data_IF_906052198652
#
_entry.id   IF_906052198652
#
_cell.length_a   1.000
_cell.length_b   1.000
_cell.length_c   1.000
_cell.angle_alpha   90.00
_cell.angle_beta   90.00
_cell.angle_gamma   90.00
#
_symmetry.space_group_name_H-M   'P 1'
#
loop_
_entity.id
_entity.type
_entity.pdbx_description
1 polymer ?
#
# COMPACT_ATOMS: atom_id res chain seq x y z
N UNK A 1 -8.67 -3.35 2.44
CA UNK A 1 -8.99 -2.28 3.92
C UNK A 1 -10.24 -1.68 4.25
N UNK A 2 -10.40 -2.11 5.30
CA UNK A 2 -11.52 -2.22 6.46
C UNK A 2 -11.61 -0.62 6.69
N UNK A 3 -12.52 0.51 6.66
CA UNK A 3 -12.66 1.78 7.17
C UNK A 3 -14.14 2.03 7.97
N UNK A 4 -14.28 2.75 8.80
CA UNK A 4 -14.71 3.69 9.41
C UNK A 4 -15.57 4.79 8.54
N UNK A 5 -16.66 4.69 7.94
CA UNK A 5 -17.08 5.82 6.96
C UNK A 5 -17.15 7.39 7.38
N UNK A 6 -17.67 7.54 9.05
CA UNK A 6 -17.52 8.20 9.97
C UNK A 6 -16.21 8.97 9.80
N UNK A 7 -15.25 7.96 10.49
CA UNK A 7 -14.02 8.05 11.00
C UNK A 7 -12.95 7.58 10.23
N UNK A 8 -12.46 7.99 8.99
CA UNK A 8 -11.11 7.32 8.35
C UNK A 8 -10.33 7.34 9.13
N UNK A 9 -9.29 6.40 9.44
CA UNK A 9 -8.56 6.39 9.81
C UNK A 9 -7.48 7.12 9.23
N UNK A 10 -7.02 7.59 8.57
CA UNK A 10 -6.35 8.71 7.84
C UNK A 10 -4.92 9.05 8.14
N UNK A 11 -3.77 8.80 6.88
CA UNK A 11 -2.57 9.44 7.31
C UNK A 11 -2.89 11.25 6.97
N UNK A 12 -1.66 11.73 7.31
CA UNK A 12 -1.59 13.11 7.02
C UNK A 12 -1.53 13.66 5.54
N UNK A 13 -2.00 13.54 4.72
CA UNK A 13 -1.94 13.89 3.54
C UNK A 13 -1.34 15.28 3.11
N UNK A 14 -1.54 16.25 4.08
CA UNK A 14 -1.23 17.41 4.11
C UNK A 14 0.47 17.52 3.76
N UNK A 15 1.30 16.98 4.01
CA UNK A 15 2.63 16.88 3.61
C UNK A 15 2.85 16.40 2.60
N UNK A 16 1.55 15.79 1.36
CA UNK A 16 1.67 15.73 -0.07
C UNK A 16 1.22 16.70 -0.66
N UNK A 17 2.78 17.86 -0.82
CA UNK A 17 2.33 18.77 -1.56
C UNK A 17 2.53 18.65 -2.90
N UNK A 18 3.09 17.40 -3.53
CA UNK A 18 3.60 17.65 -5.01
C UNK A 18 2.39 18.01 -5.89
N UNK A 19 2.71 18.01 -7.32
CA UNK A 19 1.70 18.65 -8.73
C UNK A 19 1.34 17.29 -9.09
N UNK A 20 0.72 16.73 -9.02
CA UNK A 20 -0.30 15.95 -10.03
C UNK A 20 -1.18 16.24 -11.02
N UNK A 21 -0.95 15.01 -11.97
CA UNK A 21 -1.91 15.82 -13.02
C UNK A 21 -3.02 14.25 -12.69
N UNK A 22 -4.22 14.95 -12.31
CA UNK A 22 -5.78 14.50 -12.55
C UNK A 22 -6.75 14.56 -13.58
N UNK A 23 -7.45 13.46 -13.79
CA UNK A 23 -8.45 13.17 -15.28
C UNK A 23 -9.76 13.09 -14.33
N UNK A 24 -10.26 14.11 -13.61
CA UNK A 24 -11.94 13.63 -13.08
C UNK A 24 -12.38 13.30 -14.14
N UNK A 25 -13.93 12.59 -13.32
CA UNK A 25 -15.11 12.34 -14.21
C UNK A 25 -15.39 13.51 -15.08
N UNK A 26 -15.40 13.02 -16.30
CA UNK A 26 -15.65 13.80 -17.43
C UNK A 26 -17.13 14.26 -17.45
N UNK A 27 -18.13 13.39 -16.73
CA UNK A 27 -19.49 13.88 -16.15
C UNK A 27 -20.11 14.39 -15.18
N UNK A 28 -18.22 14.82 -14.43
CA UNK A 28 -18.84 15.43 -13.64
C UNK A 28 -18.77 17.03 -13.48
N UNK A 29 -18.70 17.69 -11.76
CA UNK A 29 -18.70 19.25 -11.81
C UNK A 29 -17.29 19.65 -12.49
N UNK A 30 -16.12 18.49 -12.47
CA UNK A 30 -14.86 19.08 -12.14
C UNK A 30 -13.86 18.77 -13.51
N UNK A 31 -14.85 18.08 -14.54
CA UNK A 31 -14.38 17.74 -15.78
C UNK A 31 -13.19 18.29 -16.05
N UNK A 32 -12.28 17.70 -17.20
CA UNK A 32 -11.43 18.19 -17.35
C UNK A 32 -10.09 17.77 -16.57
N UNK A 33 -8.28 18.17 -17.24
CA UNK A 33 -7.52 17.99 -16.83
C UNK A 33 -6.90 18.66 -15.83
N UNK A 34 -7.01 18.72 -14.67
CA UNK A 34 -6.29 19.32 -13.54
C UNK A 34 -5.13 19.36 -12.77
N UNK A 35 -4.35 19.93 -12.20
CA UNK A 35 -2.93 19.88 -12.07
C UNK A 35 -3.13 20.52 -10.35
N UNK A 36 -3.00 19.81 -9.52
CA UNK A 36 -3.09 20.05 -7.82
C UNK A 36 -2.30 18.73 -7.08
N UNK A 37 -1.93 19.35 -6.18
CA UNK A 37 -2.01 18.33 -4.78
C UNK A 37 -3.00 17.28 -4.64
N UNK A 38 -3.17 16.01 -3.83
CA UNK A 38 -4.21 15.65 -3.46
C UNK A 38 -5.18 16.06 -2.13
N UNK A 39 -3.80 16.72 -1.38
CA UNK A 39 -4.71 17.65 -0.40
C UNK A 39 -6.03 18.73 -1.10
N UNK A 40 -5.01 18.85 -1.96
CA UNK A 40 -6.18 20.08 -2.71
C UNK A 40 -7.04 19.88 -3.55
N UNK A 41 -7.07 18.57 -3.94
CA UNK A 41 -8.14 17.63 -4.76
C UNK A 41 -9.19 16.94 -3.77
N UNK A 42 -8.98 16.54 -2.78
CA UNK A 42 -9.58 16.02 -1.48
C UNK A 42 -10.69 17.51 -0.75
N UNK A 43 -10.14 18.65 -1.02
CA UNK A 43 -10.46 19.84 -0.30
C UNK A 43 -11.54 20.47 -1.32
N UNK A 44 -11.39 20.34 -2.84
CA UNK A 44 -12.20 21.00 -4.04
C UNK A 44 -13.25 19.71 -3.84
N UNK A 45 -13.21 18.41 -3.49
CA UNK A 45 -14.17 17.32 -3.80
C UNK A 45 -14.19 16.49 -4.70
N UNK A 46 -13.04 16.82 -5.95
CA UNK A 46 -12.29 15.84 -6.80
C UNK A 46 -12.20 14.55 -6.36
N UNK A 47 -11.57 14.46 -5.41
CA UNK A 47 -11.42 12.96 -4.51
C UNK A 47 -12.45 13.20 -3.55
N UNK A 48 -13.16 12.37 -3.38
CA UNK A 48 -14.48 11.75 -2.50
C UNK A 48 -14.29 11.48 -1.17
N UNK A 49 -12.95 11.04 -1.25
CA UNK A 49 -13.06 10.32 0.40
C UNK A 49 -11.40 10.42 0.61
N UNK A 50 -11.45 11.16 1.81
CA UNK A 50 -9.85 11.15 2.24
C UNK A 50 -8.74 9.68 2.20
N UNK A 51 -9.28 8.31 2.47
CA UNK A 51 -8.85 7.29 2.53
C UNK A 51 -8.63 7.17 0.76
N UNK A 52 -9.20 6.99 0.34
CA UNK A 52 -9.03 7.34 -1.28
C UNK A 52 -7.82 8.29 -1.40
N UNK A 53 -7.72 9.47 -1.57
CA UNK A 53 -6.58 9.87 -1.33
C UNK A 53 -5.26 10.41 -1.44
N UNK A 54 -5.22 9.41 0.70
CA UNK A 54 -4.29 8.96 0.75
C UNK A 54 -3.79 7.76 0.10
N UNK A 55 -4.44 6.92 -0.63
CA UNK A 55 -3.69 5.84 -1.29
C UNK A 55 -3.67 5.95 -2.76
N UNK A 56 -4.01 7.32 -3.06
CA UNK A 56 -3.54 7.88 -4.55
C UNK A 56 -2.40 8.44 -4.14
N UNK A 57 -2.21 9.12 -2.96
CA UNK A 57 -0.58 9.72 -2.43
C UNK A 57 0.17 8.93 -2.40
N UNK A 58 0.06 7.39 -1.49
CA UNK A 58 0.52 6.50 -1.07
C UNK A 58 1.23 5.51 -2.69
N UNK A 59 0.79 5.81 -3.41
CA UNK A 59 0.79 5.07 -4.88
C UNK A 59 1.42 5.70 -5.44
N UNK A 60 1.34 7.50 -5.64
CA UNK A 60 2.34 7.91 -6.49
C UNK A 60 3.97 7.78 -5.64
N UNK A 61 4.14 8.13 -4.51
CA UNK A 61 5.22 7.70 -3.63
C UNK A 61 6.07 6.32 -4.09
N UNK A 62 5.12 5.38 -4.30
CA UNK A 62 5.57 4.33 -4.49
C UNK A 62 6.01 4.11 -5.71
N UNK A 63 5.28 4.67 -6.97
CA UNK A 63 5.50 4.56 -8.38
C UNK A 63 6.95 5.30 -8.08
N UNK A 64 7.25 6.82 -8.30
CA UNK A 64 8.75 7.71 -7.94
C UNK A 64 9.38 6.56 -7.31
N UNK A 65 9.34 5.89 -5.92
CA UNK A 65 10.35 5.46 -5.38
C UNK A 65 11.03 4.44 -6.18
N UNK A 66 10.33 3.77 -6.78
CA UNK A 66 10.47 2.79 -7.56
C UNK A 66 11.14 2.99 -9.16
N UNK A 67 10.60 4.47 -9.44
CA UNK A 67 11.87 5.02 -10.43
C UNK A 67 10.90 5.50 -11.79
N UNK A 68 9.74 5.42 -11.83
CA UNK A 68 8.57 5.50 -12.50
C UNK A 68 9.07 7.38 -12.78
N UNK A 69 9.06 7.97 -13.52
CA UNK A 69 8.84 9.64 -14.19
C UNK A 69 7.75 9.93 -13.40
N UNK A 70 7.58 11.15 -12.99
CA UNK A 70 6.56 11.74 -12.08
C UNK A 70 5.68 11.90 -13.24
N UNK A 71 6.49 12.96 -14.26
CA UNK A 71 5.41 13.39 -15.07
C UNK A 71 4.49 12.62 -16.63
N UNK A 72 5.11 11.36 -15.98
CA UNK A 72 4.86 10.33 -17.06
C UNK A 72 3.59 9.34 -15.76
N UNK A 73 3.09 9.99 -14.79
CA UNK A 73 2.08 9.29 -14.34
C UNK A 73 0.64 10.43 -14.03
N UNK A 74 -0.43 9.60 -14.02
CA UNK A 74 -1.69 10.89 -13.92
C UNK A 74 -2.81 9.62 -13.26
N UNK A 75 -3.82 10.17 -12.69
CA UNK A 75 -4.67 9.71 -12.28
C UNK A 75 -6.20 10.04 -12.89
N UNK A 76 -6.87 8.75 -13.08
CA UNK A 76 -8.06 8.83 -13.93
C UNK A 76 -9.18 8.47 -13.09
N UNK A 77 -10.08 9.21 -13.01
CA UNK A 77 -11.47 9.04 -12.10
C UNK A 77 -11.81 8.51 -13.05
N UNK A 78 -13.07 7.12 -13.07
CA UNK A 78 -14.70 6.50 -13.57
C UNK A 78 -15.26 7.41 -13.93
N UNK A 79 -15.58 7.36 -15.20
CA UNK A 79 -16.64 8.12 -15.36
C UNK A 79 -17.96 7.54 -14.49
N UNK A 80 -19.35 7.81 -14.29
CA UNK A 80 -20.25 7.37 -13.69
C UNK A 80 -21.03 6.14 -14.58
N UNK A 81 -21.15 6.21 -15.68
CA UNK A 81 -20.67 5.39 -16.87
C UNK A 81 -20.33 4.00 -16.34
N UNK A 82 -18.98 3.84 -16.25
CA UNK A 82 -17.56 3.05 -16.23
C UNK A 82 -17.50 2.61 -15.15
N UNK A 83 -17.93 3.16 -13.81
CA UNK A 83 -18.00 2.73 -12.30
C UNK A 83 -18.84 1.75 -11.93
N UNK A 84 -18.42 0.91 -11.39
CA UNK A 84 -19.16 -0.24 -10.95
C UNK A 84 -20.10 0.03 -10.20
N UNK A 85 -21.68 -1.08 -9.93
CA UNK A 85 -22.75 -0.63 -9.11
C UNK A 85 -22.56 -0.30 -7.96
N UNK A 86 -21.33 -1.06 -7.28
CA UNK A 86 -21.02 -1.18 -6.04
C UNK A 86 -19.67 0.05 -5.26
N UNK A 87 -19.30 0.66 -6.11
CA UNK A 87 -18.44 1.75 -5.72
C UNK A 87 -18.79 3.22 -6.19
N UNK A 88 -18.32 3.83 -5.11
CA UNK A 88 -18.76 5.44 -4.65
C UNK A 88 -17.86 6.37 -5.11
N UNK A 89 -16.28 5.65 -5.48
CA UNK A 89 -15.48 6.22 -6.14
C UNK A 89 -14.17 5.59 -6.53
N UNK A 90 -13.82 5.96 -8.27
CA UNK A 90 -12.83 4.79 -8.60
C UNK A 90 -12.13 5.25 -9.09
N UNK A 91 -10.85 5.01 -9.09
CA UNK A 91 -9.70 6.07 -9.89
C UNK A 91 -8.64 4.67 -10.20
N UNK A 92 -7.75 4.78 -11.70
CA UNK A 92 -7.14 4.34 -12.49
C UNK A 92 -5.59 5.41 -12.25
N UNK A 93 -4.75 4.72 -11.75
CA UNK A 93 -3.05 5.41 -11.64
C UNK A 93 -2.60 4.59 -13.07
N UNK A 94 -2.06 6.21 -14.42
CA UNK A 94 -2.07 5.29 -15.25
C UNK A 94 -0.35 5.66 -15.62
N UNK A 95 -0.03 4.94 -16.29
CA UNK A 95 1.57 5.39 -16.31
C UNK A 95 1.81 5.24 -18.18
N UNK A 96 2.79 6.62 -19.01
CA UNK A 96 2.93 6.70 -19.97
C UNK A 96 4.22 5.78 -20.10
N UNK A 97 3.85 4.90 -21.07
CA UNK A 97 5.29 4.37 -21.76
C UNK A 97 5.13 4.41 -23.31
N UNK A 98 5.88 3.75 -23.90
CA UNK A 98 5.86 3.23 -25.19
C UNK A 98 4.52 2.80 -26.10
N UNK A 99 3.77 2.31 -25.67
CA UNK A 99 2.54 2.05 -25.26
C UNK A 99 1.08 2.92 -25.45
N UNK A 100 1.86 3.90 -24.73
CA UNK A 100 0.71 5.53 -24.29
C UNK A 100 0.43 5.39 -22.95
N UNK A 101 -0.69 5.52 -22.68
CA UNK A 101 -1.32 5.60 -20.97
C UNK A 101 -1.80 4.04 -20.83
N UNK A 102 -1.19 3.60 -19.41
CA UNK A 102 -1.42 2.01 -19.43
C UNK A 102 -1.96 2.34 -18.06
N UNK A 103 -2.98 2.08 -17.41
CA UNK A 103 -3.78 1.55 -16.18
C UNK A 103 -2.90 0.48 -15.32
N UNK A 104 -2.39 0.89 -14.40
CA UNK A 104 -1.41 0.43 -13.68
C UNK A 104 -1.70 0.12 -12.11
N UNK A 105 -2.51 0.51 -11.81
CA UNK A 105 -3.58 0.76 -10.62
C UNK A 105 -4.14 1.16 -10.38
N UNK A 106 -5.66 0.27 -10.15
CA UNK A 106 -7.08 0.78 -9.70
C UNK A 106 -7.39 0.99 -8.32
N UNK A 107 -7.90 2.03 -7.32
CA UNK A 107 -8.14 2.52 -6.17
C UNK A 107 -9.43 2.77 -5.93
N UNK A 108 -10.15 1.76 -5.54
CA UNK A 108 -12.07 2.14 -5.17
C UNK A 108 -12.66 2.03 -3.98
N UNK A 109 -13.23 2.75 -3.61
CA UNK A 109 -14.38 2.89 -2.70
C UNK A 109 -15.52 2.08 -3.06
N UNK A 110 -15.60 0.87 -2.00
CA UNK A 110 -16.42 -0.27 -2.74
C UNK A 110 -17.72 -0.18 -1.65
N UNK A 111 -17.39 0.55 -1.31
CA UNK A 111 -18.62 0.83 0.03
C UNK A 111 -18.49 -0.13 0.92
N UNK A 112 -19.77 -0.59 1.64
CA UNK A 112 -20.20 -2.20 2.32
C UNK A 112 -20.47 -2.84 2.02
N UNK A 113 -20.94 -2.76 0.37
CA UNK A 113 -21.87 -3.38 -0.52
C UNK A 113 -21.38 -4.99 -0.70
N UNK A 114 -19.97 -5.40 -0.44
CA UNK A 114 -19.68 -6.69 -0.39
C UNK A 114 -20.25 -6.82 0.71
N UNK A 115 -19.76 -6.38 1.82
CA UNK A 115 -19.54 -7.46 3.08
C UNK A 115 -21.35 -7.90 3.49
N UNK A 116 -22.03 -6.37 2.87
CA UNK A 116 -23.57 -6.55 3.63
C UNK A 116 -24.32 -8.15 2.74
N UNK A 117 -23.46 -7.77 1.15
CA UNK A 117 -24.38 -9.10 0.45
C UNK A 117 -23.64 -10.15 0.72
N UNK A 118 -22.35 -10.56 1.72
CA UNK A 118 -22.04 -11.44 1.93
C UNK A 118 -23.04 -12.18 3.14
N UNK A 119 -22.94 -10.84 4.26
CA UNK A 119 -23.89 -11.59 5.50
C UNK A 119 -25.42 -12.00 4.93
N UNK A 120 -25.86 -11.46 4.26
CA UNK A 120 -27.18 -11.37 3.61
C UNK A 120 -27.30 -13.24 2.67
N UNK A 121 -26.15 -13.21 1.96
CA UNK A 121 -26.44 -14.91 1.21
C UNK A 121 -25.62 -15.60 2.16
N UNK A 122 -25.28 -15.45 2.58
CA UNK A 122 -24.46 -16.06 3.57
C UNK A 122 -24.91 -16.90 5.11
N UNK A 123 -25.69 -15.62 5.41
CA UNK A 123 -26.10 -15.59 6.64
C UNK A 123 -24.99 -16.15 7.84
N UNK A 124 -23.97 -15.50 7.73
CA UNK A 124 -22.68 -14.96 8.32
C UNK A 124 -23.23 -13.93 9.28
N UNK A 125 -22.86 -14.12 10.63
CA UNK A 125 -22.83 -12.64 11.25
C UNK A 125 -21.37 -12.49 11.62
N UNK A 126 -20.89 -11.31 11.60
CA UNK A 126 -19.60 -10.64 12.37
C UNK A 126 -18.59 -9.88 11.68
N UNK A 127 -19.36 -9.64 10.05
CA UNK A 127 -18.96 -8.67 9.10
C UNK A 127 -18.90 -7.01 9.32
N UNK A 128 -19.63 -6.77 10.63
CA UNK A 128 -19.76 -5.76 11.35
C UNK A 128 -18.41 -5.04 12.28
N UNK A 129 -18.15 -4.02 12.71
CA UNK A 129 -17.62 -3.65 13.56
C UNK A 129 -18.04 -2.63 14.25
N UNK A 130 -17.53 -2.33 15.48
CA UNK A 130 -18.39 -1.55 16.67
C UNK A 130 -17.48 -0.08 16.60
N UNK A 131 -18.13 0.73 16.45
CA UNK A 131 -18.24 2.21 16.38
C UNK A 131 -18.32 2.68 18.30
N UNK A 132 -17.54 2.89 18.73
CA UNK A 132 -17.59 3.23 19.96
C UNK A 132 -17.45 5.15 19.91
N UNK A 133 -18.37 5.74 20.85
CA UNK A 133 -18.78 6.98 20.82
C UNK A 133 -18.12 7.62 21.77
N UNK A 134 -17.23 8.87 21.93
CA UNK A 134 -16.27 9.58 22.34
C UNK A 134 -17.26 9.91 24.06
N UNK A 135 -18.34 10.39 24.10
CA UNK A 135 -19.90 10.35 25.50
C UNK A 135 -21.14 9.40 24.65
N UNK A 136 -21.11 8.75 25.55
CA UNK A 136 -22.63 8.06 25.24
C UNK A 136 -23.39 8.96 25.06
N UNK A 137 -24.35 8.71 23.96
CA UNK A 137 -25.29 9.42 23.77
C UNK A 137 -27.00 8.92 23.78
N UNK A 138 -28.04 9.58 23.95
CA UNK A 138 -29.49 9.06 24.37
C UNK A 138 -30.04 8.65 22.68
N UNK A 139 -30.28 7.70 22.25
CA UNK A 139 -30.61 7.00 21.06
C UNK A 139 -32.48 6.32 21.70
N UNK A 140 -32.94 6.32 20.74
CA UNK A 140 -34.15 5.42 20.76
C UNK A 140 -34.06 4.66 20.06
N UNK A 141 -33.90 2.98 20.93
CA UNK A 141 -33.15 2.08 20.63
C UNK A 141 -34.40 1.08 20.70
N UNK A 142 -35.14 -0.03 19.80
CA UNK A 142 -35.65 -1.02 19.46
C UNK A 142 -35.26 -2.06 20.81
N UNK A 143 -35.55 -2.44 21.68
CA UNK A 143 -35.56 -3.60 22.26
C UNK A 143 -36.61 -4.82 22.37
N UNK A 144 -36.28 -6.18 22.78
CA UNK A 144 -37.60 -6.85 23.08
C UNK A 144 -37.98 -7.00 24.69
N UNK A 145 -38.57 -6.76 24.66
CA UNK A 145 -39.51 -6.58 25.75
C UNK A 145 -39.81 -7.88 26.40
N UNK A 146 -39.79 -8.48 27.64
CA UNK A 146 -39.68 -10.18 27.80
C UNK A 146 -40.91 -10.04 28.33
N UNK A 147 -42.08 -11.26 27.78
CA UNK A 147 -43.53 -11.36 28.02
C UNK A 147 -43.25 -12.55 29.53
N UNK A 148 -43.31 -11.97 31.11
CA UNK A 148 -42.96 -12.77 31.76
C UNK A 148 -44.11 -13.95 31.99
N UNK A 149 -45.09 -13.05 31.65
CA UNK A 149 -46.61 -13.99 31.79
C UNK A 149 -46.45 -15.60 31.02
N UNK A 150 -45.61 -15.52 29.42
CA UNK A 150 -45.10 -16.41 29.14
C UNK A 150 -44.21 -17.19 29.04
N UNK A 151 -43.34 -16.45 29.45
CA UNK A 151 -41.63 -16.69 29.41
C UNK A 151 -41.91 -17.68 31.13
N UNK A 152 -42.23 -17.16 32.35
CA UNK A 152 -42.20 -17.51 33.57
C UNK A 152 -42.64 -19.44 33.48
N UNK A 153 -44.11 -19.83 32.92
CA UNK A 153 -44.77 -21.01 33.06
C UNK A 153 -43.86 -21.90 31.83
N UNK A 154 -43.35 -21.44 30.74
CA UNK A 154 -42.55 -21.95 29.97
C UNK A 154 -41.66 -22.95 30.19
N UNK A 155 -40.88 -21.78 31.01
CA UNK A 155 -39.04 -21.85 31.66
C UNK A 155 -38.98 -21.89 32.40
N UNK A 156 -39.89 -21.99 33.87
CA UNK A 156 -39.97 -22.47 35.11
C UNK A 156 -38.86 -21.76 35.50
N UNK A 157 -37.74 -22.94 35.78
CA UNK A 157 -36.78 -22.67 36.85
C UNK A 157 -35.71 -21.88 36.14
N UNK A 158 -35.80 -21.95 35.08
CA UNK A 158 -34.72 -21.15 33.96
C UNK A 158 -34.92 -19.69 33.22
N UNK A 159 -36.56 -19.43 34.03
CA UNK A 159 -37.50 -17.79 33.10
C UNK A 159 -36.68 -17.16 33.49
N UNK A 160 -35.70 -16.42 34.89
CA UNK A 160 -35.08 -15.86 35.00
C UNK A 160 -34.06 -15.57 34.30
N UNK A 161 -32.87 -16.57 33.38
CA UNK A 161 -31.49 -16.93 32.90
C UNK A 161 -32.44 -16.37 31.52
N UNK A 162 -33.41 -16.50 31.16
CA UNK A 162 -33.68 -16.65 29.84
C UNK A 162 -34.12 -14.84 29.68
N UNK A 163 -34.62 -14.28 30.50
CA UNK A 163 -35.06 -12.55 30.98
C UNK A 163 -33.49 -11.89 30.81
N UNK A 164 -32.80 -12.28 31.79
CA UNK A 164 -31.53 -11.96 31.29
C UNK A 164 -30.85 -12.02 30.27
N UNK A 165 -30.67 -12.51 29.60
CA UNK A 165 -30.57 -13.03 28.23
C UNK A 165 -31.01 -12.04 27.36
N UNK A 166 -32.20 -12.35 27.15
CA UNK A 166 -32.95 -11.41 26.35
C UNK A 166 -32.88 -9.50 26.78
N UNK A 167 -32.51 -9.28 27.95
CA UNK A 167 -32.20 -7.98 28.31
C UNK A 167 -30.72 -7.58 27.70
N UNK A 168 -29.72 -8.59 27.89
CA UNK A 168 -28.67 -8.73 27.34
C UNK A 168 -28.28 -8.31 25.96
N UNK A 169 -29.60 -8.45 24.93
CA UNK A 169 -29.38 -8.54 23.83
C UNK A 169 -29.07 -7.47 23.55
N UNK A 170 -27.68 -7.09 22.83
CA UNK A 170 -27.30 -6.18 21.94
C UNK A 170 -27.64 -5.58 20.48
N UNK A 171 -27.68 -6.89 19.86
CA UNK A 171 -28.13 -7.23 18.32
C UNK A 171 -29.43 -7.93 18.30
N UNK A 172 -30.89 -7.03 17.63
CA UNK A 172 -32.12 -7.87 17.91
C UNK A 172 -31.92 -8.75 16.41
N UNK A 173 -32.65 -10.25 16.84
CA UNK A 173 -32.84 -11.25 15.80
C UNK A 173 -33.73 -10.66 14.48
N UNK A 174 -33.53 -11.02 13.60
CA UNK A 174 -33.93 -10.51 12.30
C UNK A 174 -35.74 -10.94 12.46
N UNK A 175 -35.85 -12.02 12.98
CA UNK A 175 -36.91 -12.71 12.47
C UNK A 175 -37.08 -13.36 14.23
N UNK A 176 -38.52 -13.18 14.30
CA UNK A 176 -38.75 -15.12 15.29
C UNK A 176 -39.55 -15.75 14.33
N UNK A 177 -39.54 -17.30 14.98
CA UNK A 177 -38.67 -17.48 15.88
C UNK A 177 -37.34 -17.48 16.15
N UNK A 178 -36.71 -17.32 17.11
CA UNK A 178 -35.17 -17.54 17.41
C UNK A 178 -34.17 -18.09 18.42
N UNK A 179 -32.90 -18.89 18.47
CA UNK A 179 -32.30 -19.40 19.12
C UNK A 179 -31.74 -18.32 20.53
N UNK A 180 -31.94 -18.35 21.43
CA UNK A 180 -31.17 -17.47 22.38
C UNK A 180 -30.60 -18.66 23.18
N UNK A 181 -29.01 -18.34 23.12
CA UNK A 181 -27.81 -18.61 23.94
C UNK A 181 -28.20 -17.82 25.83
N UNK A 182 -28.10 -18.89 26.39
CA UNK A 182 -27.72 -18.50 27.49
C UNK A 182 -26.50 -18.79 28.51
N UNK A 183 -25.95 -18.11 29.18
CA UNK A 183 -24.36 -18.01 30.06
C UNK A 183 -24.08 -19.29 30.18
N UNK A 184 -25.18 -20.20 30.27
CA UNK A 184 -24.50 -21.73 30.74
C UNK A 184 -24.23 -22.43 29.02
N UNK A 185 -24.16 -21.88 28.33
CA UNK A 185 -24.22 -22.29 26.97
C UNK A 185 -25.07 -23.22 26.45
N UNK A 186 -26.48 -23.08 27.45
CA UNK A 186 -27.74 -24.08 26.49
C UNK A 186 -28.19 -22.82 25.47
N UNK A 187 -29.23 -23.48 24.47
CA UNK A 187 -29.54 -22.74 23.80
C UNK A 187 -31.19 -22.50 24.23
N UNK A 188 -32.31 -21.82 23.45
CA UNK A 188 -33.42 -22.29 24.33
C UNK A 188 -34.09 -21.10 23.08
N UNK A 189 -35.43 -21.05 22.36
CA UNK A 189 -35.98 -21.33 21.30
C UNK A 189 -37.15 -19.90 21.70
N UNK A 190 -37.15 -18.86 21.51
CA UNK A 190 -37.85 -17.57 21.66
C UNK A 190 -39.13 -17.61 20.80
N UNK A 191 -40.42 -17.68 21.03
CA UNK A 191 -41.23 -17.28 20.22
C UNK A 191 -41.93 -15.86 20.17
N UNK A 192 -42.99 -15.57 19.11
CA UNK A 192 -43.33 -14.46 18.95
C UNK A 192 -43.91 -14.11 20.44
N UNK A 193 -45.24 -14.95 20.58
CA UNK A 193 -45.44 -14.99 22.28
C UNK A 193 -45.00 -14.46 23.46
N UNK A 194 -43.59 -14.57 23.73
CA UNK A 194 -42.66 -14.82 24.69
C UNK A 194 -41.88 -12.96 24.53
N UNK A 195 -42.06 -12.70 23.40
CA UNK A 195 -41.25 -10.99 23.66
C UNK A 195 -42.16 -9.81 22.51
N UNK A 196 -42.43 -8.99 23.11
CA UNK A 196 -42.73 -7.21 22.31
C UNK A 196 -41.99 -6.49 22.18
N UNK A 197 -41.69 -5.78 20.85
CA UNK A 197 -40.74 -4.77 20.27
C UNK A 197 -41.27 -3.91 20.94
N UNK A 198 -40.18 -2.86 21.52
CA UNK A 198 -40.96 -1.50 21.83
C UNK A 198 -39.49 -0.64 22.00
N UNK A 199 -39.81 0.39 21.84
CA UNK A 199 -38.89 1.98 21.89
C UNK A 199 -38.47 2.09 23.17
N UNK A 200 -37.46 2.66 23.16
CA UNK A 200 -36.90 3.01 24.28
C UNK A 200 -35.96 3.50 24.09
N UNK A 201 -36.01 5.22 25.08
CA UNK A 201 -34.64 5.67 24.81
C UNK A 201 -33.25 5.51 26.10
N UNK A 202 -32.26 5.00 25.66
CA UNK A 202 -31.36 4.54 26.50
C UNK A 202 -30.31 5.06 26.13
N UNK A 203 -29.35 5.52 26.76
CA UNK A 203 -27.88 5.91 26.88
C UNK A 203 -27.27 4.64 25.97
N UNK A 204 -26.60 4.89 24.62
CA UNK A 204 -25.78 4.05 24.09
C UNK A 204 -24.58 4.43 23.81
N UNK A 205 -23.55 3.66 24.36
CA UNK A 205 -22.02 4.10 24.51
C UNK A 205 -21.28 3.75 22.88
N UNK A 206 -21.68 2.91 22.09
CA UNK A 206 -21.60 3.20 20.57
C UNK A 206 -22.33 2.40 19.63
N UNK A 207 -22.01 1.93 18.82
CA UNK A 207 -23.03 0.98 17.41
C UNK A 207 -22.50 0.43 16.72
N UNK A 208 -23.33 -0.74 16.22
CA UNK A 208 -22.62 -1.20 15.21
C UNK A 208 -22.67 -1.31 13.80
N UNK A 209 -21.36 -1.01 13.34
CA UNK A 209 -21.22 -0.70 11.32
C UNK A 209 -20.78 -1.85 10.36
N UNK A 210 -21.87 -1.47 9.20
CA UNK A 210 -20.86 -2.09 8.02
C UNK A 210 -19.53 -1.45 7.68
N UNK A 211 -18.10 -2.25 7.92
CA UNK A 211 -17.12 -1.31 6.97
C UNK A 211 -17.56 -1.07 5.60
N UNK A 212 -16.83 0.46 5.49
CA UNK A 212 -16.04 0.35 3.94
C UNK A 212 -15.35 -0.33 3.49
N UNK A 213 -15.34 -0.95 2.26
CA UNK A 213 -13.87 -1.33 1.25
C UNK A 213 -12.97 -0.63 0.46
N UNK A 214 -12.20 -0.05 1.18
CA UNK A 214 -11.08 0.46 0.06
C UNK A 214 -10.45 -0.61 -0.38
N UNK A 215 -10.06 -0.82 -1.79
CA UNK A 215 -9.60 -1.86 -2.44
C UNK A 215 -8.05 -0.48 -3.28
N UNK A 216 -7.09 -1.32 -3.23
CA UNK A 216 -6.04 -0.38 -4.24
C UNK A 216 -5.68 -1.81 -4.52
N UNK A 217 -5.84 -1.37 -5.75
CA UNK A 217 -4.92 -3.06 -6.62
C UNK A 217 -3.93 -2.50 -7.74
N UNK A 218 -2.80 -3.19 -7.58
CA UNK A 218 -1.69 -2.98 -8.19
C UNK A 218 -1.10 -4.15 -9.33
N UNK A 219 -1.10 -3.47 -10.58
CA UNK A 219 -0.84 -4.64 -12.14
C UNK A 219 0.77 -4.79 -11.71
N UNK A 220 1.74 -5.61 -11.22
CA UNK A 220 2.95 -5.53 -11.18
C UNK A 220 3.74 -6.13 -12.17
N UNK A 221 2.87 -6.73 -13.28
CA UNK A 221 3.40 -6.94 -14.60
C UNK A 221 4.02 -5.79 -15.16
N UNK A 222 2.62 -4.79 -15.33
CA UNK A 222 2.43 -3.73 -15.94
C UNK A 222 3.38 -2.90 -15.28
N UNK A 223 3.34 -2.85 -13.86
CA UNK A 223 4.82 -1.41 -13.42
C UNK A 223 6.40 -1.81 -13.51
N UNK A 224 6.16 -3.33 -13.29
CA UNK A 224 7.77 -3.86 -13.83
C UNK A 224 7.94 -3.61 -15.36
N UNK A 225 6.76 -3.64 -16.28
CA UNK A 225 7.49 -3.26 -17.60
C UNK A 225 7.52 -1.99 -17.77
N UNK A 226 6.90 -0.89 -17.08
CA UNK A 226 7.01 0.66 -16.91
C UNK A 226 8.35 0.86 -16.30
N UNK A 227 8.95 0.30 -15.08
CA UNK A 227 9.82 0.35 -14.92
C UNK A 227 10.98 0.50 -15.34
N UNK A 228 11.17 -0.86 -16.33
CA UNK A 228 12.44 -0.88 -17.99
C UNK A 228 11.81 0.00 -18.99
N UNK A 229 10.75 0.06 -19.15
CA UNK A 229 10.72 1.54 -19.93
C UNK A 229 11.49 2.61 -20.40
N UNK A 230 11.38 2.88 -18.75
CA UNK A 230 11.71 4.57 -17.98
C UNK A 230 12.91 4.42 -17.94
N UNK A 231 13.04 3.13 -17.28
CA UNK A 231 15.01 3.05 -17.17
C UNK A 231 15.86 2.61 -18.26
N UNK A 232 15.48 2.15 -19.52
CA UNK A 232 15.75 2.01 -20.31
C UNK A 232 16.51 3.16 -20.92
N UNK A 233 17.53 3.39 -21.58
CA UNK A 233 18.66 4.08 -22.23
C UNK A 233 19.35 3.73 -23.71
N UNK A 234 19.09 4.32 -24.65
CA UNK A 234 20.40 4.16 -25.88
C UNK A 234 21.28 4.84 -25.99
N UNK A 235 22.76 4.96 -26.28
CA UNK A 235 23.44 6.00 -26.02
C UNK A 235 24.24 5.08 -26.81
N UNK A 236 25.75 6.06 -27.33
CA UNK A 236 26.99 5.39 -27.97
C UNK A 236 28.37 5.90 -27.10
N UNK A 237 29.31 5.45 -27.52
CA UNK A 237 30.44 5.65 -26.44
C UNK A 237 31.50 5.37 -27.68
N UNK A 238 32.05 5.98 -27.85
CA UNK A 238 33.45 4.87 -28.74
C UNK A 238 33.27 4.82 -29.88
N UNK A 239 31.88 5.00 -30.76
CA UNK A 239 31.55 4.47 -31.65
C UNK A 239 30.97 3.19 -31.50
N UNK A 240 30.90 2.67 -30.51
CA UNK A 240 29.67 1.37 -29.81
C UNK A 240 28.49 1.75 -29.58
N UNK A 241 27.33 0.72 -29.45
CA UNK A 241 26.75 0.85 -28.67
C UNK A 241 26.41 1.05 -27.38
N UNK A 242 26.04 1.58 -26.03
CA UNK A 242 26.36 1.88 -24.94
C UNK A 242 24.72 1.94 -24.22
N UNK A 243 24.24 1.04 -24.72
CA UNK A 243 22.57 0.96 -23.59
C UNK A 243 23.07 0.54 -22.48
N UNK A 244 21.95 0.90 -21.36
CA UNK A 244 22.15 0.99 -20.44
C UNK A 244 20.40 0.96 -19.51
N UNK A 245 20.31 0.56 -18.02
CA UNK A 245 19.10 0.51 -17.17
C UNK A 245 19.17 1.17 -16.18
N UNK A 246 18.85 2.62 -16.14
CA UNK A 246 18.68 3.43 -15.35
C UNK A 246 17.61 3.00 -13.85
N UNK A 247 17.86 1.76 -13.67
CA UNK A 247 16.91 1.74 -12.03
C UNK A 247 17.47 2.58 -11.27
N UNK A 248 16.08 2.78 -10.46
CA UNK A 248 16.39 3.57 -9.06
C UNK A 248 17.38 2.24 -7.99
N UNK A 249 18.32 2.86 -7.52
CA UNK A 249 19.01 1.91 -6.63
C UNK A 249 18.32 1.15 -5.45
N UNK A 250 17.24 1.59 -5.40
CA UNK A 250 16.57 0.68 -4.33
C UNK A 250 15.66 -0.85 -4.80
N UNK A 251 16.00 -0.74 -6.05
CA UNK A 251 14.84 -1.94 -7.12
C UNK A 251 16.34 -2.70 -7.82
N UNK A 252 17.83 -2.21 -7.91
CA UNK A 252 18.94 -2.91 -8.69
C UNK A 252 18.42 -4.30 -7.74
N UNK A 253 18.35 -5.34 -8.64
CA UNK A 253 18.46 -6.57 -8.14
C UNK A 253 20.22 -6.95 -7.90
N UNK A 254 21.40 -5.60 -7.76
CA UNK A 254 22.62 -5.92 -7.39
C UNK A 254 22.86 -4.32 -6.76
N UNK A 255 23.23 -4.33 -6.06
CA UNK A 255 23.68 -2.88 -5.16
C UNK A 255 24.76 -2.52 -6.01
N UNK A 256 25.95 -3.60 -5.85
CA UNK A 256 27.06 -2.71 -6.10
C UNK A 256 27.65 -4.00 -7.10
N UNK A 257 28.64 -3.46 -7.99
CA UNK A 257 29.85 -4.35 -8.41
C UNK A 257 30.99 -4.26 -8.08
N UNK A 258 31.76 -5.09 -7.60
CA UNK A 258 33.23 -4.84 -7.25
C UNK A 258 34.19 -5.13 -8.73
N UNK A 259 35.54 -4.28 -8.50
CA UNK A 259 36.08 -4.45 -9.86
C UNK A 259 37.50 -4.22 -9.32
N UNK A 260 38.23 -5.60 -9.38
CA UNK A 260 39.88 -5.03 -9.46
C UNK A 260 40.05 -4.13 -10.90
N UNK A 261 41.26 -3.08 -10.58
CA UNK A 261 41.27 -2.63 -12.06
C UNK A 261 42.04 -3.75 -12.10
N UNK A 262 43.32 -4.60 -12.16
CA UNK A 262 44.07 -5.71 -12.54
C UNK A 262 43.86 -6.45 -11.99
N UNK A 263 43.63 -7.51 -12.76
CA UNK A 263 44.02 -9.12 -12.22
C UNK A 263 45.46 -9.72 -11.52
N UNK A 264 45.93 -8.68 -11.20
CA UNK A 264 47.80 -8.87 -10.06
C UNK A 264 47.64 -8.19 -9.51
N UNK A 265 48.68 -8.47 -8.67
CA UNK A 265 48.92 -7.22 -7.27
C UNK A 265 48.22 -7.14 -6.08
N UNK A 266 47.73 -8.36 -6.20
CA UNK A 266 46.81 -8.33 -4.50
C UNK A 266 45.28 -7.35 -4.33
N UNK A 267 45.18 -6.92 -5.81
CA UNK A 267 43.81 -6.31 -6.37
C UNK A 267 42.76 -7.30 -6.17
N UNK A 268 42.47 -8.06 -7.03
CA UNK A 268 41.97 -9.68 -7.13
C UNK A 268 41.73 -9.86 -5.73
N UNK A 269 42.09 -10.19 -4.71
CA UNK A 269 42.37 -10.55 -3.35
C UNK A 269 41.52 -9.87 -2.60
N UNK A 270 41.66 -8.32 -2.22
CA UNK A 270 41.08 -7.43 -1.85
C UNK A 270 39.76 -7.44 -2.43
N UNK A 271 39.51 -7.51 -3.78
CA UNK A 271 38.05 -7.00 -4.50
C UNK A 271 37.13 -8.54 -3.71
N UNK A 272 37.74 -9.19 -3.51
CA UNK A 272 37.15 -10.21 -3.13
C UNK A 272 36.46 -10.56 -1.86
N UNK A 273 37.31 -9.60 -0.72
CA UNK A 273 37.42 -9.66 0.50
C UNK A 273 36.51 -8.49 0.15
N UNK A 274 36.30 -7.13 -0.33
CA UNK A 274 35.35 -6.61 0.05
C UNK A 274 33.66 -7.01 -0.73
N UNK A 275 34.01 -7.57 -1.59
CA UNK A 275 32.66 -8.47 -2.01
C UNK A 275 31.97 -9.32 -0.88
N UNK A 276 33.09 -10.34 -0.33
CA UNK A 276 32.56 -11.03 0.75
C UNK A 276 31.75 -10.53 2.19
N UNK A 277 32.64 -9.06 2.13
CA UNK A 277 31.91 -8.16 3.55
C UNK A 277 30.80 -8.01 3.07
N UNK A 278 30.42 -6.91 1.86
CA UNK A 278 29.60 -6.33 1.76
C UNK A 278 27.96 -7.30 1.55
N UNK A 279 28.26 -8.77 1.10
CA UNK A 279 27.47 -10.22 0.73
C UNK A 279 27.17 -10.33 2.18
N UNK A 280 27.95 -10.07 3.43
CA UNK A 280 27.51 -10.77 4.69
C UNK A 280 26.31 -9.75 5.18
N UNK A 281 26.25 -8.73 4.65
CA UNK A 281 25.32 -7.60 5.26
C UNK A 281 23.91 -8.16 4.56
N UNK A 282 23.11 -8.75 5.80
CA UNK A 282 21.44 -8.24 4.94
C UNK A 282 21.16 -7.98 3.58
N UNK A 283 20.62 -8.20 2.99
CA UNK A 283 19.70 -7.55 1.92
C UNK A 283 20.41 -6.53 0.84
N UNK A 284 22.02 -6.91 1.12
CA UNK A 284 22.75 -6.18 0.29
C UNK A 284 23.34 -7.21 -1.08
N UNK A 285 23.44 -6.97 -1.78
CA UNK A 285 24.08 -7.85 -2.83
C UNK A 285 25.27 -7.10 -3.75
N UNK A 286 26.24 -7.41 -3.61
CA UNK A 286 27.64 -7.12 -4.32
C UNK A 286 28.00 -8.41 -5.48
N UNK A 287 28.55 -8.02 -6.44
CA UNK A 287 29.07 -8.79 -7.48
C UNK A 287 30.27 -8.46 -7.96
N UNK A 288 30.98 -9.69 -7.65
CA UNK A 288 32.76 -9.51 -8.32
C UNK A 288 32.94 -10.00 -9.86
N UNK A 289 33.82 -8.87 -10.04
CA UNK A 289 33.55 -8.93 -12.02
C UNK A 289 35.18 -8.80 -12.09
N UNK A 290 35.82 -9.48 -12.81
CA UNK A 290 37.82 -9.62 -12.83
C UNK A 290 37.63 -9.60 -14.54
N UNK A 291 36.91 -9.92 -15.29
CA UNK A 291 36.86 -10.22 -16.36
C UNK A 291 37.19 -9.33 -17.74
N UNK A 292 37.97 -9.17 -19.12
CA UNK A 292 38.35 -8.45 -19.87
C UNK A 292 38.77 -7.05 -18.81
N UNK A 293 38.69 -5.83 -19.76
CA UNK A 293 38.82 -4.74 -19.38
C UNK A 293 38.05 -4.17 -18.52
N UNK A 294 38.63 -2.81 -17.76
CA UNK A 294 37.53 -2.41 -16.50
C UNK A 294 36.51 -1.46 -17.29
N UNK A 295 36.63 -1.07 -18.60
CA UNK A 295 35.39 -0.10 -19.10
C UNK A 295 34.40 -1.00 -19.72
N UNK A 296 34.71 -2.30 -20.47
CA UNK A 296 33.97 -3.28 -20.77
C UNK A 296 32.66 -4.06 -19.40
N UNK A 297 33.87 -3.88 -18.05
CA UNK A 297 32.99 -4.39 -16.84
C UNK A 297 32.16 -3.39 -16.51
N UNK A 298 32.22 -2.09 -16.43
CA UNK A 298 31.46 -1.09 -16.89
C UNK A 298 30.51 -1.23 -17.22
N UNK A 299 30.14 -0.93 -18.87
CA UNK A 299 29.08 -1.54 -19.51
C UNK A 299 28.52 -2.85 -19.44
N UNK A 300 28.33 -3.56 -18.91
CA UNK A 300 28.24 -4.92 -18.16
C UNK A 300 27.11 -3.92 -17.22
N UNK A 301 27.81 -3.88 -16.31
CA UNK A 301 27.62 -3.20 -14.85
C UNK A 301 26.16 -2.10 -15.09
N UNK A 302 26.15 -1.14 -16.02
CA UNK A 302 25.14 -0.58 -16.47
C UNK A 302 24.02 -0.79 -17.24
N UNK A 303 24.62 -2.01 -18.43
CA UNK A 303 23.77 -2.92 -18.83
C UNK A 303 22.29 -3.59 -18.12
N UNK A 304 22.68 -3.63 -17.18
CA UNK A 304 21.66 -4.61 -15.87
C UNK A 304 21.19 -3.87 -14.91
N UNK A 305 21.72 -2.65 -15.25
CA UNK A 305 21.08 -2.08 -13.98
C UNK A 305 21.71 -1.54 -12.73
N UNK A 306 22.69 -1.81 -12.87
CA UNK A 306 23.98 -1.76 -11.06
C UNK A 306 24.14 -0.50 -10.79
N UNK A 307 23.61 0.35 -10.19
CA UNK A 307 23.29 1.55 -9.54
C UNK A 307 25.04 1.76 -9.62
N UNK A 308 26.35 1.08 -8.51
CA UNK A 308 27.59 1.49 -8.32
C UNK A 308 28.35 0.72 -8.33
N UNK A 309 29.66 1.16 -9.21
CA UNK A 309 30.99 0.08 -9.60
C UNK A 309 31.59 0.48 -8.35
N UNK A 310 32.50 -0.59 -7.88
CA UNK A 310 33.74 -0.35 -6.35
C UNK A 310 34.48 -0.46 -7.41
N UNK A 311 35.94 -0.03 -8.04
CA UNK A 311 36.88 -0.17 -8.11
C UNK A 311 38.31 -0.54 -7.21
N UNK A 312 38.47 -1.52 -7.43
CA UNK A 312 39.88 -1.86 -6.66
C UNK A 312 41.13 -1.16 -6.93
N UNK A 313 42.30 -0.55 -6.84
CA UNK A 313 43.30 -0.25 -7.62
C UNK A 313 44.49 -0.38 -6.72
N UNK A 314 45.84 0.30 -6.71
CA UNK A 314 47.06 0.43 -6.01
C UNK A 314 46.34 1.00 -4.80
N UNK A 315 45.90 2.35 -5.31
CA UNK A 315 45.95 2.85 -3.62
C UNK A 315 44.91 2.38 -2.49
N UNK A 316 43.73 1.60 -3.19
CA UNK A 316 43.35 0.96 -2.19
C UNK A 316 44.30 -0.23 -1.53
N UNK A 317 44.94 -0.76 -1.93
CA UNK A 317 46.04 -2.05 -1.40
C UNK A 317 47.37 -0.64 -0.31
N UNK A 318 46.88 0.28 -0.66
CA UNK A 318 47.68 0.94 0.72
C UNK A 318 47.10 1.54 1.53
N UNK A 319 45.64 2.33 1.27
CA UNK A 319 45.08 2.87 2.40
C UNK A 319 43.19 2.20 3.18
N UNK A 320 43.12 1.05 1.63
CA UNK A 320 41.51 0.37 2.23
C UNK A 320 41.14 1.47 1.35
N UNK A 321 41.00 2.11 0.95
CA UNK A 321 39.63 2.78 -0.13
C UNK A 321 39.50 2.46 -1.25
N UNK A 322 38.47 3.21 -2.18
CA UNK A 322 37.79 1.99 -3.17
C UNK A 322 37.57 3.36 -3.90
N UNK A 323 38.13 3.54 -5.62
CA UNK A 323 36.93 4.54 -6.90
C UNK A 323 35.65 3.57 -6.37
N UNK A 324 34.41 4.99 -6.04
CA UNK A 324 32.97 4.86 -6.02
C UNK A 324 32.38 5.11 -7.61
N UNK A 325 31.91 4.82 -8.56
CA UNK A 325 31.20 5.19 -9.63
C UNK A 325 29.88 4.91 -9.53
N UNK A 326 29.32 6.07 -9.94
CA UNK A 326 27.97 5.98 -10.49
C UNK A 326 27.49 6.35 -11.21
N UNK A 327 26.37 5.22 -11.63
CA UNK A 327 26.28 4.33 -13.31
C UNK A 327 26.08 5.71 -14.18
N UNK A 328 25.03 6.29 -13.23
CA UNK A 328 23.98 7.71 -14.54
C UNK A 328 24.52 8.75 -15.33
N UNK A 329 25.86 9.55 -14.01
CA UNK A 329 26.55 10.54 -14.66
C UNK A 329 27.71 10.09 -14.79
N UNK A 330 28.39 8.65 -14.10
CA UNK A 330 29.82 7.82 -14.62
C UNK A 330 31.04 9.03 -13.87
N UNK A 331 30.29 9.86 -12.78
CA UNK A 331 31.38 10.70 -12.05
C UNK A 331 31.26 9.79 -10.69
N UNK A 332 32.80 9.82 -10.30
CA UNK A 332 33.82 8.85 -9.50
C UNK A 332 34.30 9.66 -8.12
N UNK A 333 33.92 9.13 -7.27
CA UNK A 333 34.88 9.35 -5.92
C UNK A 333 35.81 8.63 -5.19
N UNK A 334 36.62 9.32 -4.45
CA UNK A 334 37.39 7.89 -3.70
C UNK A 334 36.50 8.07 -2.20
N UNK A 335 36.59 6.88 -1.38
CA UNK A 335 35.66 6.81 -0.19
C UNK A 335 36.41 5.49 0.48
N UNK A 336 36.34 5.71 1.66
CA UNK A 336 36.94 3.93 2.43
C UNK A 336 35.70 2.93 2.50
N UNK A 337 36.25 2.22 1.96
CA UNK A 337 35.02 0.45 1.86
C UNK A 337 34.00 0.95 3.36
N UNK A 338 35.30 0.49 4.52
CA UNK A 338 33.61 1.01 5.77
C UNK A 338 32.38 2.09 5.36
N UNK A 339 33.16 2.71 5.31
CA UNK A 339 31.75 4.88 4.53
C UNK A 339 31.23 3.96 3.65
N UNK A 340 31.44 3.15 2.80
CA UNK A 340 30.27 2.88 1.49
C UNK A 340 29.82 1.96 1.87
N UNK A 341 30.36 0.79 2.83
CA UNK A 341 29.35 0.29 3.43
C UNK A 341 28.20 0.46 4.55
N UNK A 342 28.63 1.57 4.77
CA UNK A 342 27.59 2.88 5.86
C UNK A 342 26.04 3.09 4.98
N UNK A 343 27.12 3.68 3.83
CA UNK A 343 26.15 4.59 2.56
C UNK A 343 25.19 3.15 1.84
N UNK A 344 25.49 1.91 2.04
CA UNK A 344 24.73 1.13 0.62
C UNK A 344 23.93 0.43 2.43
N UNK A 345 23.75 0.59 3.33
CA UNK A 345 23.30 0.34 4.78
C UNK A 345 22.41 0.97 4.61
N UNK A 346 22.03 2.32 3.96
CA UNK A 346 21.21 3.30 4.41
C UNK A 346 20.96 3.75 3.14
N UNK A 347 21.05 3.23 2.28
CA UNK A 347 20.74 3.70 0.55
C UNK A 347 20.96 4.72 0.56
N UNK A 348 22.20 5.13 0.50
CA UNK A 348 22.38 6.81 0.82
C UNK A 348 23.98 7.60 0.56
N UNK A 349 24.48 5.74 -0.65
CA UNK A 349 25.43 6.48 -1.26
C UNK A 349 25.49 7.39 -2.33
N UNK A 350 24.27 8.01 -2.96
CA UNK A 350 24.09 9.07 -3.40
C UNK A 350 24.97 10.39 -3.00
N UNK A 351 25.05 10.71 -1.53
CA UNK A 351 25.47 11.49 -0.20
C UNK A 351 27.08 11.90 -1.16
N UNK A 352 27.51 10.97 -1.08
CA UNK A 352 28.70 10.77 -1.45
C UNK A 352 29.30 12.02 -2.41
N UNK A 353 28.57 12.10 -3.45
CA UNK A 353 29.03 12.68 -4.80
C UNK A 353 28.39 14.28 -4.48
#
# INVERSE_FOLDING_TARGET
YFIDPQDPPVGDISKHNEIITLIPDPDGPHSGESRMSFGAALEAGIVRHPTVAWFLARTWDFLVGVGIDPARIRFRQHASTEMAHYAADCWDCEIHGEHGWVECVGIANRTCHDLENHETHSKARGLRAWRQFATPRKQVVERLAPNGAVIGPTFRNDAAAVVAALEALTELPDSLPFDLSLEDGRSVTINPDMVERREETANVSGEWFTPHVIEPAFGFDRIIWHILDHAYTEGEKEGEDYNHLSLAAGISSIDCVVLPLFDKGGMPELATEINTTINAVPRLRAQLDSSRSIGRRYARADEIGVPWALTVDHTSLEDGSVTVRRRDDQVQVRAFVDEVLEHLRNNSLDSLF
#
